data_IF_370711277141
#
_entry.id   IF_370711277141
#
_cell.length_a   1.000
_cell.length_b   1.000
_cell.length_c   1.000
_cell.angle_alpha   90.00
_cell.angle_beta   90.00
_cell.angle_gamma   90.00
#
_symmetry.space_group_name_H-M   'P 1'
#
loop_
_entity.id
_entity.type
_entity.pdbx_description
1 polymer ?
#
# COMPACT_ATOMS: atom_id res chain seq x y z
N UNK A 1 -19.65 9.32 -14.18
CA UNK A 1 -18.68 9.73 -14.08
C UNK A 1 -17.25 8.82 -15.30
N UNK A 2 -16.90 9.61 -15.78
CA UNK A 2 -15.59 9.32 -16.73
C UNK A 2 -14.16 9.88 -15.84
N UNK A 3 -13.64 8.35 -15.61
CA UNK A 3 -12.34 8.67 -14.61
C UNK A 3 -11.04 7.68 -14.79
N UNK A 4 -9.98 8.74 -15.43
CA UNK A 4 -8.38 8.17 -15.47
C UNK A 4 -7.78 8.26 -14.09
N UNK A 5 -7.58 6.67 -14.04
CA UNK A 5 -6.67 6.08 -13.09
C UNK A 5 -5.25 6.04 -13.22
N UNK A 6 -4.39 6.57 -12.82
CA UNK A 6 -2.96 6.58 -13.27
C UNK A 6 -2.17 5.64 -12.17
N UNK A 7 -1.54 4.90 -12.09
CA UNK A 7 -0.67 4.07 -11.26
C UNK A 7 0.73 3.80 -11.38
N UNK A 8 2.01 4.09 -10.22
CA UNK A 8 2.66 3.40 -10.79
C UNK A 8 3.18 2.10 -10.38
N UNK A 9 2.09 1.52 -9.45
CA UNK A 9 2.08 -0.27 -9.38
C UNK A 9 1.02 -1.41 -10.03
N UNK A 10 0.97 -1.47 -10.28
CA UNK A 10 -0.77 -2.49 -10.76
C UNK A 10 -0.17 -4.06 -10.78
N UNK A 11 -1.01 -4.82 -11.17
CA UNK A 11 -1.00 -6.39 -11.51
C UNK A 11 -0.11 -6.34 -12.24
N UNK A 12 0.85 -7.53 -12.33
CA UNK A 12 0.94 -8.73 -11.30
C UNK A 12 1.24 -8.37 -9.94
N UNK A 13 2.44 -7.07 -10.17
CA UNK A 13 2.49 -6.51 -8.42
C UNK A 13 1.67 -6.38 -7.62
N UNK A 14 1.75 -7.24 -6.41
CA UNK A 14 0.87 -6.92 -5.17
C UNK A 14 1.41 -6.33 -3.99
N UNK A 15 0.95 -4.91 -3.82
CA UNK A 15 1.15 -4.00 -2.44
C UNK A 15 -0.06 -3.26 -2.21
N UNK A 16 0.19 -2.23 -0.92
CA UNK A 16 -0.58 -1.30 -0.60
C UNK A 16 -1.40 -0.43 -2.24
N UNK A 17 -0.44 -0.18 -2.34
CA UNK A 17 -0.77 0.90 -3.76
C UNK A 17 -2.37 -0.12 -4.69
N UNK A 18 -1.21 -1.03 -5.15
CA UNK A 18 -1.96 -2.28 -5.75
C UNK A 18 -3.34 -2.50 -5.27
N UNK A 19 -3.39 -2.52 -3.91
CA UNK A 19 -4.84 -2.69 -3.06
C UNK A 19 -6.02 -2.05 -3.20
N UNK A 20 -5.25 -0.51 -2.79
CA UNK A 20 -6.14 0.52 -3.46
C UNK A 20 -6.45 0.77 -4.32
N UNK A 21 -5.89 0.83 -5.65
CA UNK A 21 -6.03 0.99 -6.81
C UNK A 21 -7.70 0.40 -7.46
N UNK A 22 -7.17 -1.55 -6.89
CA UNK A 22 -7.80 -2.60 -7.30
C UNK A 22 -9.51 -1.45 -6.53
N UNK A 23 -9.13 -1.32 -5.11
CA UNK A 23 -10.62 -0.99 -4.51
C UNK A 23 -11.33 -0.20 -5.20
N UNK A 24 -10.70 1.06 -5.66
CA UNK A 24 -11.00 2.06 -6.31
C UNK A 24 -11.80 1.53 -7.73
N UNK A 25 -11.55 1.03 -8.68
CA UNK A 25 -11.72 0.38 -10.00
C UNK A 25 -13.04 -0.66 -9.64
N UNK A 26 -13.27 -1.16 -8.47
CA UNK A 26 -14.10 -2.35 -7.72
C UNK A 26 -14.94 -0.97 -7.86
N UNK A 27 -15.39 -0.63 -7.04
CA UNK A 27 -16.43 0.80 -6.93
C UNK A 27 -17.05 1.71 -7.82
N UNK A 28 -15.74 1.70 -8.72
CA UNK A 28 -16.17 2.50 -9.49
C UNK A 28 -16.99 1.78 -10.77
N UNK A 29 -17.10 0.35 -10.96
CA UNK A 29 -17.83 -0.54 -11.96
C UNK A 29 -18.93 -0.47 -11.52
N UNK A 30 -18.81 -0.67 -9.90
CA UNK A 30 -20.02 -1.00 -8.90
C UNK A 30 -21.07 0.22 -9.29
N UNK A 31 -20.68 1.25 -9.22
CA UNK A 31 -21.39 2.47 -9.25
C UNK A 31 -21.36 2.78 -10.57
N UNK A 32 -21.08 2.04 -11.11
CA UNK A 32 -22.12 2.40 -12.98
C UNK A 32 -20.97 3.38 -13.77
N UNK A 33 -19.74 3.69 -13.31
CA UNK A 33 -18.80 4.65 -13.81
C UNK A 33 -18.07 4.09 -15.07
N UNK A 34 -17.36 4.54 -15.69
CA UNK A 34 -16.70 4.56 -17.61
C UNK A 34 -15.10 5.03 -16.37
N UNK A 35 -13.93 3.75 -16.99
CA UNK A 35 -13.02 4.59 -16.13
C UNK A 35 -11.68 3.82 -17.16
N UNK A 36 -10.51 4.20 -17.45
CA UNK A 36 -9.34 3.84 -18.08
C UNK A 36 -8.03 4.00 -16.83
N UNK A 37 -7.06 2.59 -16.95
CA UNK A 37 -6.04 2.89 -16.61
C UNK A 37 -4.85 2.66 -16.95
N UNK A 38 -3.72 3.65 -16.44
CA UNK A 38 -2.73 3.94 -17.40
C UNK A 38 -1.55 3.27 -16.38
N UNK A 39 -0.87 2.58 -16.64
CA UNK A 39 0.26 1.92 -15.52
C UNK A 39 1.16 1.81 -16.46
N UNK A 40 2.57 1.38 -15.64
CA UNK A 40 4.22 1.15 -16.17
C UNK A 40 3.92 -0.42 -16.81
N UNK A 41 4.38 -0.49 -18.52
CA UNK A 41 4.53 -1.72 -18.65
C UNK A 41 5.48 -2.60 -17.75
N UNK A 42 4.51 -3.46 -17.07
CA UNK A 42 5.03 -4.80 -16.25
C UNK A 42 4.35 -5.88 -16.22
N UNK A 43 2.88 -6.01 -17.74
CA UNK A 43 2.78 -7.65 -18.27
C UNK A 43 1.42 -7.47 -16.73
N UNK A 44 0.84 -6.15 -16.93
CA UNK A 44 -0.74 -6.22 -16.46
C UNK A 44 -1.17 -6.49 -16.79
N UNK A 45 -2.79 -7.18 -16.77
CA UNK A 45 -3.64 -7.29 -17.77
C UNK A 45 -4.19 -6.50 -18.59
N UNK A 46 -4.65 -6.73 -19.63
CA UNK A 46 -5.69 -6.03 -20.71
C UNK A 46 -6.92 -5.56 -19.96
N UNK A 47 -7.21 -5.97 -19.13
CA UNK A 47 -8.51 -5.31 -18.64
C UNK A 47 -8.62 -5.55 -17.04
N UNK A 48 -9.44 -4.54 -16.36
CA UNK A 48 -10.04 -4.65 -14.97
C UNK A 48 -11.04 -4.25 -14.31
N UNK A 49 -11.78 -4.84 -13.34
CA UNK A 49 -13.36 -4.70 -13.64
C UNK A 49 -13.97 -4.23 -14.64
N UNK A 50 -13.74 -4.89 -16.02
CA UNK A 50 -14.53 -4.36 -17.02
C UNK A 50 -13.75 -2.79 -17.57
N UNK A 51 -12.40 -2.20 -17.03
CA UNK A 51 -11.87 -0.90 -17.38
C UNK A 51 -11.15 -1.18 -18.44
N UNK A 52 -10.63 -0.83 -19.23
CA UNK A 52 -9.11 -1.04 -20.10
C UNK A 52 -8.03 -0.61 -19.14
N UNK A 53 -7.02 -1.47 -19.51
CA UNK A 53 -6.05 -1.15 -18.64
C UNK A 53 -4.58 -0.98 -20.02
N UNK A 54 -4.17 0.12 -19.88
CA UNK A 54 -2.79 0.60 -20.91
C UNK A 54 -1.71 0.75 -20.21
N UNK A 55 -1.13 0.44 -20.71
CA UNK A 55 0.46 0.01 -20.44
C UNK A 55 1.26 0.82 -21.38
N UNK A 56 2.26 1.93 -20.33
CA UNK A 56 3.18 2.70 -21.15
C UNK A 56 4.46 2.12 -20.43
N UNK A 57 5.22 3.04 -21.48
CA UNK A 57 7.11 2.40 -21.42
C UNK A 57 7.59 2.85 -19.88
N UNK A 58 7.71 1.64 -19.42
CA UNK A 58 8.62 2.09 -18.00
C UNK A 58 10.45 1.33 -18.29
N UNK A 59 11.41 1.86 -17.07
CA UNK A 59 12.34 0.90 -16.92
C UNK A 59 12.31 0.35 -15.49
N UNK A 60 12.58 -0.55 -15.30
CA UNK A 60 13.21 -1.55 -14.60
C UNK A 60 13.94 -0.68 -13.66
N UNK A 61 13.61 -0.43 -11.88
CA UNK A 61 14.57 0.33 -11.16
C UNK A 61 14.08 -1.09 -9.45
N UNK A 62 15.16 -1.87 -9.24
CA UNK A 62 15.22 -2.69 -8.80
C UNK A 62 14.08 -3.71 -9.17
N UNK A 63 13.18 -3.51 -8.21
CA UNK A 63 11.76 -4.56 -8.06
C UNK A 63 10.60 -3.93 -8.51
N UNK A 64 10.65 -2.37 -8.75
CA UNK A 64 9.50 -1.75 -9.15
C UNK A 64 9.92 -1.28 -10.63
N UNK A 65 8.96 -1.20 -11.41
CA UNK A 65 9.06 -0.15 -12.81
C UNK A 65 8.61 0.88 -12.28
N UNK A 66 9.21 1.52 -13.22
CA UNK A 66 9.18 3.44 -13.13
C UNK A 66 8.73 3.85 -14.44
N UNK A 67 7.71 4.19 -14.66
CA UNK A 67 7.33 4.88 -16.09
C UNK A 67 7.57 5.85 -16.47
N UNK A 68 8.31 5.74 -17.95
CA UNK A 68 9.01 6.83 -17.99
C UNK A 68 7.96 7.87 -18.40
N UNK A 69 7.87 9.17 -18.34
CA UNK A 69 7.21 10.48 -19.30
C UNK A 69 7.13 9.97 -21.10
N UNK A 70 6.19 9.68 -21.14
CA UNK A 70 5.79 9.53 -22.82
C UNK A 70 4.07 10.39 -23.28
N UNK A 71 4.26 10.41 -24.41
CA UNK A 71 3.31 11.61 -25.44
C UNK A 71 1.73 10.75 -25.28
N UNK A 72 1.56 9.25 -25.15
CA UNK A 72 0.71 8.62 -24.82
C UNK A 72 -0.06 8.74 -23.81
N UNK A 73 0.47 9.27 -22.64
CA UNK A 73 -0.46 9.39 -21.34
C UNK A 73 -1.67 10.76 -21.73
N UNK A 74 -0.95 11.58 -22.37
CA UNK A 74 -1.62 12.70 -22.48
C UNK A 74 -2.35 12.57 -23.43
N UNK A 75 -2.27 11.67 -24.53
CA UNK A 75 -3.19 11.42 -25.77
C UNK A 75 -4.30 10.52 -25.21
N UNK A 76 -4.11 9.76 -24.44
CA UNK A 76 -4.91 8.84 -23.65
C UNK A 76 -5.79 9.00 -23.15
N UNK A 77 -5.34 10.46 -22.27
CA UNK A 77 -6.43 11.63 -21.10
C UNK A 77 -6.93 12.22 -22.38
N UNK A 78 -6.44 13.04 -23.36
CA UNK A 78 -7.27 13.98 -24.17
C UNK A 78 -8.47 13.19 -25.10
N UNK A 79 -8.09 12.01 -25.63
CA UNK A 79 -8.73 10.87 -26.01
C UNK A 79 -9.91 10.61 -25.29
N UNK A 80 -9.52 10.18 -24.54
CA UNK A 80 -10.84 9.16 -23.17
C UNK A 80 -11.63 10.57 -22.58
N UNK A 81 -11.25 12.04 -22.53
CA UNK A 81 -12.50 12.97 -21.99
C UNK A 81 -12.83 12.94 -20.97
N UNK A 82 -12.53 12.56 -19.97
CA UNK A 82 -12.08 12.12 -18.34
C UNK A 82 -12.79 13.39 -17.72
N UNK A 83 -13.49 13.39 -16.75
CA UNK A 83 -14.36 14.82 -15.67
C UNK A 83 -12.94 14.62 -14.46
N UNK A 84 -12.25 13.57 -14.60
CA UNK A 84 -11.15 13.83 -13.16
C UNK A 84 -10.10 12.61 -13.79
N UNK A 85 -8.92 12.99 -13.01
CA UNK A 85 -7.81 12.23 -13.39
C UNK A 85 -6.94 11.85 -11.76
N UNK A 86 -7.37 10.79 -11.33
CA UNK A 86 -6.60 10.01 -10.13
C UNK A 86 -5.40 9.65 -10.14
N UNK A 87 -4.42 10.04 -9.58
CA UNK A 87 -2.86 10.27 -9.46
C UNK A 87 -2.98 8.73 -8.30
N UNK A 88 -2.72 8.07 -8.35
CA UNK A 88 -2.46 7.04 -7.65
C UNK A 88 -1.23 7.08 -7.07
N UNK A 89 -0.74 7.12 -5.61
CA UNK A 89 0.88 7.45 -5.36
C UNK A 89 1.66 8.17 -6.54
N UNK A 90 1.45 9.27 -6.90
CA UNK A 90 2.19 10.07 -8.41
C UNK A 90 3.69 10.14 -8.04
N UNK A 91 4.44 9.61 -9.12
CA UNK A 91 5.52 9.55 -8.76
C UNK A 91 5.98 10.46 -10.14
N UNK A 92 6.60 9.62 -11.52
CA UNK A 92 7.23 9.77 -12.53
C UNK A 92 6.17 10.10 -13.48
N UNK A 93 5.34 8.95 -13.72
CA UNK A 93 3.88 8.82 -14.42
C UNK A 93 2.91 9.28 -13.75
N UNK A 94 2.47 9.50 -12.64
CA UNK A 94 1.52 10.46 -12.05
C UNK A 94 1.42 12.01 -11.83
N UNK A 95 2.96 12.49 -11.91
CA UNK A 95 3.23 13.70 -12.26
C UNK A 95 3.12 14.18 -13.62
N UNK A 96 3.16 13.30 -14.52
CA UNK A 96 2.96 13.87 -16.08
C UNK A 96 1.56 13.58 -16.27
N UNK A 97 0.69 12.62 -15.87
CA UNK A 97 -1.02 12.64 -16.01
C UNK A 97 -1.06 13.99 -14.89
N UNK A 98 -0.57 14.29 -14.15
CA UNK A 98 -1.19 15.33 -13.48
C UNK A 98 -0.83 16.66 -14.28
N UNK A 99 0.15 16.71 -14.83
CA UNK A 99 0.58 17.99 -15.75
C UNK A 99 -0.67 18.16 -17.43
N UNK A 100 -0.29 16.82 -17.50
CA UNK A 100 -1.50 16.49 -18.49
C UNK A 100 -3.11 17.52 -18.59
N UNK A 101 -3.16 16.79 -17.28
CA UNK A 101 -4.71 16.91 -16.47
C UNK A 101 -4.91 18.98 -16.44
N UNK A 102 -3.91 19.25 -16.40
CA UNK A 102 -3.71 20.50 -15.71
C UNK A 102 -3.67 21.66 -17.10
N UNK A 103 -3.03 20.98 -18.33
CA UNK A 103 -2.94 21.18 -19.47
C UNK A 103 -4.27 21.46 -20.43
N UNK A 104 -4.96 20.25 -20.05
CA UNK A 104 -6.36 20.02 -20.51
C UNK A 104 -7.73 20.72 -20.23
N UNK A 105 -7.42 20.94 -18.60
CA UNK A 105 -8.36 22.19 -17.94
C UNK A 105 -9.28 20.71 -16.86
N UNK A 106 -8.80 19.96 -17.10
CA UNK A 106 -9.25 18.19 -16.29
C UNK A 106 -8.94 18.26 -14.53
N UNK A 107 -9.99 18.27 -14.01
CA UNK A 107 -9.52 17.90 -12.54
C UNK A 107 -8.72 16.78 -12.08
N UNK A 108 -7.98 17.29 -10.83
CA UNK A 108 -6.80 16.43 -10.91
C UNK A 108 -6.92 15.83 -9.52
N UNK A 109 -6.29 14.47 -9.07
CA UNK A 109 -6.83 14.15 -7.62
C UNK A 109 -5.46 13.39 -7.07
N UNK A 110 -4.72 13.68 -6.59
CA UNK A 110 -3.33 12.73 -6.02
C UNK A 110 -3.60 12.33 -5.10
N UNK A 111 -3.00 10.57 -4.90
CA UNK A 111 -3.24 9.97 -3.49
C UNK A 111 -1.38 9.99 -2.71
N UNK A 112 -1.53 10.44 -1.45
CA UNK A 112 -0.19 10.09 -0.55
C UNK A 112 -0.30 9.02 -0.52
N UNK A 113 0.40 8.13 -1.20
CA UNK A 113 0.56 6.61 -0.50
C UNK A 113 1.71 6.19 -0.58
N UNK A 114 2.66 6.65 -0.59
CA UNK A 114 4.46 6.53 -0.50
C UNK A 114 5.00 7.65 0.02
N UNK A 115 5.66 7.36 1.01
CA UNK A 115 6.53 8.29 1.93
C UNK A 115 7.99 8.31 1.05
N UNK A 116 8.25 8.86 0.46
CA UNK A 116 9.48 8.98 -0.49
C UNK A 116 10.82 9.38 0.37
N UNK A 117 9.85 10.73 0.72
CA UNK A 117 10.52 11.39 1.49
C UNK A 117 11.23 11.09 2.75
N UNK A 118 10.30 9.91 3.75
CA UNK A 118 10.59 9.45 4.83
C UNK A 118 11.79 8.27 4.42
N UNK A 119 11.79 7.32 3.42
CA UNK A 119 12.76 6.59 2.96
C UNK A 119 13.87 7.34 3.02
N UNK A 120 14.04 8.27 2.32
CA UNK A 120 15.33 9.55 2.03
C UNK A 120 15.63 9.87 3.42
N UNK A 121 15.21 10.06 4.16
CA UNK A 121 15.93 10.35 6.01
C UNK A 121 16.25 9.21 6.42
N UNK A 122 15.50 7.96 6.60
CA UNK A 122 15.81 6.35 7.08
C UNK A 122 16.61 6.51 6.72
N UNK A 123 17.68 6.78 5.45
CA UNK A 123 18.91 6.35 4.44
C UNK A 123 20.02 7.14 4.91
N UNK A 124 19.52 8.30 6.44
CA UNK A 124 20.53 9.22 6.09
C UNK A 124 21.16 10.36 5.23
N UNK A 125 20.13 10.16 3.96
CA UNK A 125 20.51 11.38 2.58
C UNK A 125 19.99 12.51 3.13
N UNK A 126 20.79 13.00 3.82
CA UNK A 126 20.65 14.70 4.38
C UNK A 126 19.96 15.77 4.02
N UNK A 127 20.62 15.79 2.09
CA UNK A 127 20.49 16.72 1.18
C UNK A 127 19.48 16.70 0.22
N UNK A 128 18.91 14.85 -0.06
CA UNK A 128 18.71 13.73 -0.52
C UNK A 128 17.07 14.11 -0.51
N UNK A 129 17.25 14.15 1.46
CA UNK A 129 15.86 14.52 1.61
C UNK A 129 14.77 15.76 1.53
N UNK A 130 15.85 16.72 1.43
CA UNK A 130 15.06 17.83 1.07
C UNK A 130 14.71 17.93 -0.14
N UNK A 131 15.40 17.32 -1.07
CA UNK A 131 14.97 17.61 -2.15
C UNK A 131 13.97 16.17 -2.57
N UNK A 132 13.82 15.19 -2.10
CA UNK A 132 12.66 14.43 -1.86
C UNK A 132 11.81 15.50 -1.74
N UNK A 133 11.49 15.84 -0.58
CA UNK A 133 9.96 16.58 -0.31
C UNK A 133 9.79 18.33 -1.40
N UNK A 134 10.89 18.53 -1.85
CA UNK A 134 10.84 19.66 -3.41
C UNK A 134 10.12 18.79 -4.20
N UNK A 135 10.22 17.44 -4.63
CA UNK A 135 9.81 16.58 -5.75
C UNK A 135 8.22 16.27 -5.40
N UNK A 136 8.34 15.69 -4.05
CA UNK A 136 6.32 15.68 -3.46
C UNK A 136 5.90 16.66 -3.50
N UNK A 137 6.25 18.07 -2.98
CA UNK A 137 6.01 19.29 -3.12
C UNK A 137 5.45 19.56 -4.39
N UNK A 138 6.13 19.50 -5.32
CA UNK A 138 5.83 20.11 -6.92
C UNK A 138 5.00 19.17 -7.33
N UNK A 139 4.44 18.00 -7.40
CA UNK A 139 4.17 17.02 -7.75
C UNK A 139 2.69 17.19 -7.23
N UNK A 140 2.53 17.04 -5.73
CA UNK A 140 1.06 17.44 -5.10
C UNK A 140 0.65 19.38 -5.51
N UNK A 141 1.30 19.69 -5.13
CA UNK A 141 1.42 21.05 -6.22
C UNK A 141 0.70 21.09 -7.51
N UNK A 142 1.15 20.74 -8.11
CA UNK A 142 0.40 20.14 -9.61
C UNK A 142 -1.16 19.85 -9.51
N UNK A 143 -1.58 19.34 -8.27
CA UNK A 143 -2.98 18.53 -8.51
C UNK A 143 -3.56 19.30 -7.37
N UNK A 144 -5.14 19.41 -8.04
CA UNK A 144 -6.18 20.09 -7.53
C UNK A 144 -6.60 19.81 -6.47
N UNK A 145 -6.23 18.63 -6.00
CA UNK A 145 -7.07 18.26 -4.63
C UNK A 145 -5.45 16.96 -4.29
N UNK A 146 -5.03 17.38 -2.80
CA UNK A 146 -4.32 15.87 -2.43
C UNK A 146 -4.99 15.29 -1.33
N UNK A 147 -5.52 13.86 -1.32
CA UNK A 147 -5.84 12.65 -0.60
C UNK A 147 -4.42 12.40 0.37
N UNK A 148 -4.77 12.44 1.78
CA UNK A 148 -3.79 11.87 2.86
C UNK A 148 -4.42 10.80 3.73
N UNK A 149 -3.70 9.66 3.64
CA UNK A 149 -4.30 8.65 4.71
C UNK A 149 -4.20 8.64 5.68
N UNK A 150 -3.56 9.60 6.81
CA UNK A 150 -3.22 9.95 7.99
C UNK A 150 -2.89 11.44 8.76
N UNK A 151 -3.17 11.96 9.96
CA UNK A 151 -3.23 13.18 10.25
C UNK A 151 -1.64 13.13 10.65
N UNK A 152 -0.71 11.97 10.26
CA UNK A 152 1.03 11.99 10.57
C UNK A 152 1.29 12.59 9.29
N UNK A 153 0.95 12.01 7.80
CA UNK A 153 0.94 11.82 6.67
C UNK A 153 0.82 13.98 6.01
N UNK A 154 0.01 14.13 6.81
CA UNK A 154 -0.82 15.37 7.03
C UNK A 154 -0.18 16.34 6.95
N UNK A 155 0.34 16.13 8.29
CA UNK A 155 1.39 17.15 8.76
C UNK A 155 2.81 17.55 8.41
N UNK A 156 3.17 15.94 7.70
CA UNK A 156 4.74 16.11 6.90
C UNK A 156 4.28 16.66 5.91
N UNK A 157 3.26 16.91 4.93
CA UNK A 157 2.66 17.47 3.55
C UNK A 157 2.16 19.09 4.33
N UNK A 158 1.86 19.59 5.14
CA UNK A 158 1.77 20.73 5.33
C UNK A 158 2.88 21.42 5.61
N UNK A 159 3.94 21.05 6.66
CA UNK A 159 5.47 21.10 6.75
C UNK A 159 6.80 21.20 5.48
N UNK A 160 5.79 20.67 4.62
CA UNK A 160 6.72 20.91 3.00
C UNK A 160 5.79 21.84 2.34
N UNK A 161 5.02 22.13 2.57
CA UNK A 161 4.07 23.72 1.88
C UNK A 161 3.25 23.13 0.93
N UNK A 162 2.94 21.86 1.21
CA UNK A 162 1.82 21.27 0.21
C UNK A 162 0.29 22.04 0.73
N UNK A 163 -0.41 22.42 -0.64
CA UNK A 163 -1.68 23.38 -0.03
C UNK A 163 -3.02 22.04 -0.23
N UNK A 164 -3.94 22.54 -0.41
CA UNK A 164 -5.26 21.16 -1.07
C UNK A 164 -5.30 20.00 -0.52
N UNK A 165 -5.22 19.90 0.74
CA UNK A 165 -5.21 18.78 1.32
C UNK A 165 -6.82 18.47 1.78
N UNK A 166 -7.12 16.81 1.86
CA UNK A 166 -8.19 16.66 2.20
C UNK A 166 -7.71 14.95 2.79
N UNK A 167 -8.50 14.85 4.05
CA UNK A 167 -8.46 13.01 4.90
C UNK A 167 -8.81 12.52 3.51
N UNK A 168 -8.51 11.07 3.52
CA UNK A 168 -8.65 9.93 2.96
C UNK A 168 -8.34 8.62 3.40
N UNK A 169 -9.98 8.33 4.22
CA UNK A 169 -10.06 7.24 4.83
C UNK A 169 -10.00 5.95 4.06
N UNK A 170 -9.00 5.19 3.73
CA UNK A 170 -9.07 4.47 2.74
C UNK A 170 -10.15 2.89 3.33
N UNK A 171 -10.36 2.67 4.77
CA UNK A 171 -11.52 1.50 4.87
C UNK A 171 -10.70 0.27 4.97
N UNK A 172 -11.42 -0.10 5.52
CA UNK A 172 -11.31 -1.88 5.63
C UNK A 172 -12.62 -2.91 5.65
N UNK A 173 -12.38 -3.90 5.13
CA UNK A 173 -13.28 -4.45 4.76
C UNK A 173 -13.68 -5.52 6.24
N UNK A 174 -14.81 -4.72 6.51
CA UNK A 174 -15.89 -4.91 7.89
C UNK A 174 -16.46 -6.19 8.04
N UNK A 175 -16.73 -7.07 6.60
CA UNK A 175 -17.39 -7.71 6.77
C UNK A 175 -16.31 -9.36 6.77
N UNK A 176 -14.94 -9.43 5.85
CA UNK A 176 -13.97 -10.10 6.05
C UNK A 176 -13.09 -10.37 7.39
N UNK A 177 -12.59 -8.53 8.12
CA UNK A 177 -12.09 -8.70 9.56
C UNK A 177 -12.92 -8.22 10.14
N UNK A 178 -13.17 -9.11 10.63
CA UNK A 178 -14.78 -9.20 12.04
C UNK A 178 -14.39 -9.80 13.30
N UNK A 179 -14.23 -9.31 14.17
CA UNK A 179 -14.30 -10.56 15.22
C UNK A 179 -14.63 -11.44 15.54
N UNK A 180 -16.22 -11.19 15.22
CA UNK A 180 -17.20 -12.98 14.98
C UNK A 180 -16.06 -14.26 14.83
N UNK A 181 -15.34 -13.84 13.28
CA UNK A 181 -14.60 -15.34 12.48
C UNK A 181 -14.05 -15.46 13.96
N UNK A 182 -13.39 -15.34 14.84
CA UNK A 182 -12.69 -16.22 15.90
C UNK A 182 -13.30 -17.64 16.31
N UNK A 183 -14.90 -17.33 16.28
CA UNK A 183 -15.46 -18.56 16.43
C UNK A 183 -15.70 -19.58 15.03
N UNK A 184 -15.26 -18.86 14.11
CA UNK A 184 -15.08 -20.15 12.44
C UNK A 184 -14.34 -21.27 12.89
N UNK A 185 -14.86 -22.45 12.77
CA UNK A 185 -13.97 -23.83 12.66
C UNK A 185 -12.92 -23.95 12.15
N UNK A 186 -12.71 -22.89 11.09
CA UNK A 186 -11.41 -23.29 10.73
C UNK A 186 -10.24 -22.39 11.09
N UNK A 187 -10.77 -21.22 11.84
CA UNK A 187 -9.96 -20.16 12.98
C UNK A 187 -9.40 -21.35 14.39
N UNK A 188 -9.84 -22.08 14.34
CA UNK A 188 -10.37 -22.75 16.06
C UNK A 188 -8.88 -23.93 15.69
N UNK A 189 -9.02 -24.57 13.97
CA UNK A 189 -8.05 -25.05 13.64
C UNK A 189 -6.63 -24.60 13.66
N UNK A 190 -6.67 -23.37 13.03
CA UNK A 190 -5.33 -22.60 12.93
C UNK A 190 -4.88 -22.65 14.31
N UNK A 191 -5.73 -22.02 15.42
CA UNK A 191 -5.22 -21.64 16.53
C UNK A 191 -4.98 -22.91 17.61
N UNK A 192 -5.48 -24.19 17.83
CA UNK A 192 -5.15 -25.51 17.88
C UNK A 192 -3.32 -25.67 17.30
N UNK A 193 -3.53 -25.66 16.33
CA UNK A 193 -1.94 -25.48 15.40
C UNK A 193 -0.94 -24.59 16.00
N UNK A 194 -1.62 -23.44 16.36
CA UNK A 194 -0.28 -22.34 16.65
C UNK A 194 -0.32 -22.42 17.82
N UNK A 195 -1.04 -22.64 18.68
CA UNK A 195 -1.08 -22.36 20.22
C UNK A 195 -1.30 -23.87 20.80
N UNK A 196 -1.04 -25.09 20.69
CA UNK A 196 -1.46 -26.60 20.86
C UNK A 196 -1.55 -26.62 22.62
N UNK A 197 -1.36 -25.99 23.04
CA UNK A 197 -1.54 -25.88 25.33
C UNK A 197 -2.16 -24.69 25.34
N UNK A 198 -2.78 -23.89 24.14
CA UNK A 198 -3.38 -22.75 24.51
C UNK A 198 -2.83 -21.38 25.35
N UNK A 199 -1.40 -21.12 24.45
CA UNK A 199 -0.96 -19.93 24.51
C UNK A 199 -0.96 -19.19 23.64
N UNK A 200 -0.78 -17.63 24.34
CA UNK A 200 -1.15 -16.42 23.74
C UNK A 200 -0.24 -16.57 22.53
N UNK A 201 -1.35 -16.28 21.23
CA UNK A 201 -1.12 -15.95 20.10
C UNK A 201 -0.22 -13.92 19.77
N UNK A 202 0.87 -14.25 19.70
CA UNK A 202 1.13 -13.13 19.24
C UNK A 202 1.55 -12.87 18.15
N UNK A 203 0.74 -12.02 17.05
CA UNK A 203 0.35 -12.29 15.72
C UNK A 203 1.03 -10.71 14.87
N UNK A 204 1.79 -11.31 13.58
CA UNK A 204 2.30 -10.02 13.20
C UNK A 204 1.67 -10.46 11.78
N UNK A 205 1.27 -9.29 10.61
CA UNK A 205 0.99 -9.01 9.46
C UNK A 205 2.06 -8.21 8.79
N UNK A 206 2.51 -8.59 7.57
CA UNK A 206 2.98 -7.35 7.18
C UNK A 206 4.62 -8.00 6.02
N UNK A 207 4.50 -6.64 4.97
CA UNK A 207 5.89 -7.39 4.26
C UNK A 207 7.35 -7.33 5.39
N UNK A 208 8.19 -8.74 5.12
CA UNK A 208 8.96 -8.81 5.80
C UNK A 208 10.13 -7.67 5.50
N UNK A 209 10.32 -6.64 5.61
CA UNK A 209 11.51 -5.63 5.24
C UNK A 209 12.32 -4.80 6.13
N UNK A 210 13.38 -4.38 6.47
CA UNK A 210 14.44 -3.52 7.28
C UNK A 210 13.32 -2.51 8.14
N UNK A 211 12.27 -1.81 7.32
CA UNK A 211 11.52 -0.18 7.73
C UNK A 211 10.60 -1.13 8.82
N UNK A 212 9.96 -2.67 8.70
CA UNK A 212 9.30 -2.61 9.43
C UNK A 212 9.66 -3.34 10.44
N UNK A 213 11.21 -3.39 10.63
CA UNK A 213 11.92 -3.79 11.91
C UNK A 213 11.17 -5.11 12.84
N UNK A 214 10.72 -6.35 11.98
CA UNK A 214 10.45 -7.32 12.97
C UNK A 214 11.01 -8.30 13.89
N UNK A 215 12.66 -7.87 13.73
CA UNK A 215 13.29 -8.41 14.54
C UNK A 215 13.60 -7.99 15.75
N UNK A 216 12.53 -6.59 15.98
CA UNK A 216 12.40 -6.20 17.02
C UNK A 216 11.29 -7.03 18.19
N UNK A 217 10.60 -8.17 17.85
CA UNK A 217 10.17 -9.07 18.39
C UNK A 217 10.60 -10.02 18.95
N UNK A 218 12.19 -10.17 19.13
CA UNK A 218 12.92 -10.76 19.90
C UNK A 218 12.94 -10.32 21.15
N UNK A 219 12.33 -8.48 21.72
CA UNK A 219 12.38 -8.53 22.75
C UNK A 219 11.22 -9.20 23.49
N UNK A 220 10.48 -10.23 22.78
CA UNK A 220 9.54 -10.99 23.98
C UNK A 220 9.92 -12.34 24.04
N UNK A 221 11.77 -12.19 24.18
CA UNK A 221 12.50 -13.48 24.45
C UNK A 221 12.49 -13.61 25.59
N UNK A 222 12.22 -14.56 26.43
CA UNK A 222 12.12 -15.03 27.68
C UNK A 222 11.06 -15.07 28.90
N UNK A 223 9.79 -14.31 27.92
CA UNK A 223 8.15 -14.61 27.89
C UNK A 223 7.81 -16.05 28.04
N UNK A 224 6.79 -16.63 28.86
CA UNK A 224 6.52 -18.08 28.84
C UNK A 224 5.04 -17.88 28.46
N UNK A 225 4.40 -18.89 27.83
CA UNK A 225 3.48 -19.07 27.21
C UNK A 225 2.63 -17.94 26.21
N UNK A 226 3.76 -18.00 25.20
CA UNK A 226 3.38 -17.26 24.30
C UNK A 226 4.16 -17.80 23.15
N UNK A 227 3.81 -17.62 21.81
CA UNK A 227 3.91 -18.49 20.44
C UNK A 227 3.96 -17.16 19.55
N UNK A 228 4.46 -17.19 18.89
CA UNK A 228 4.82 -16.12 17.52
C UNK A 228 4.01 -16.78 16.44
N UNK A 229 2.92 -15.74 15.47
CA UNK A 229 2.48 -15.94 14.44
C UNK A 229 3.41 -14.69 13.11
N UNK A 230 3.97 -15.09 12.10
CA UNK A 230 4.07 -14.23 10.97
C UNK A 230 3.40 -14.15 9.72
N UNK A 231 3.02 -13.40 9.29
CA UNK A 231 2.35 -13.67 8.43
C UNK A 231 3.27 -12.33 6.93
N UNK A 232 3.69 -12.76 6.08
CA UNK A 232 4.21 -11.89 5.03
C UNK A 232 5.45 -12.63 4.69
N UNK A 233 6.07 -12.29 3.77
CA UNK A 233 7.42 -12.08 2.59
C UNK A 233 8.06 -11.04 2.84
N UNK A 234 8.98 -11.16 2.65
CA UNK A 234 10.11 -10.55 1.61
C UNK A 234 11.78 -10.33 2.45
N UNK A 235 12.53 -9.50 1.99
CA UNK A 235 13.86 -9.41 1.80
C UNK A 235 14.57 -9.76 3.23
N UNK A 236 13.76 -9.46 4.10
CA UNK A 236 14.50 -9.67 5.51
C UNK A 236 14.08 -10.69 6.40
N UNK A 237 13.52 -11.73 5.77
CA UNK A 237 13.03 -12.68 6.50
C UNK A 237 14.27 -13.64 6.88
N UNK A 238 15.29 -14.00 6.06
CA UNK A 238 16.62 -14.91 6.54
C UNK A 238 16.93 -14.08 7.63
N UNK A 239 17.34 -12.60 8.01
CA UNK A 239 17.46 -12.31 9.21
C UNK A 239 16.55 -12.42 10.38
N UNK A 240 15.07 -12.35 9.99
CA UNK A 240 14.28 -12.53 11.20
C UNK A 240 14.41 -13.93 11.62
N UNK A 241 14.36 -15.04 11.22
CA UNK A 241 14.55 -16.18 11.30
C UNK A 241 15.88 -16.51 11.96
N UNK A 242 16.87 -15.84 11.63
CA UNK A 242 18.12 -16.10 12.97
C UNK A 242 17.84 -15.11 14.36
N UNK A 243 17.41 -14.14 14.34
CA UNK A 243 17.07 -12.96 14.98
C UNK A 243 16.07 -13.77 16.43
N UNK A 244 15.38 -14.53 15.66
CA UNK A 244 14.12 -15.13 16.63
C UNK A 244 14.65 -16.60 16.77
N UNK A 245 16.00 -17.01 16.36
CA UNK A 245 16.11 -18.51 16.50
C UNK A 245 15.48 -18.77 18.27
N UNK A 246 15.46 -19.53 18.41
CA UNK A 246 15.19 -20.48 19.59
C UNK A 246 13.68 -19.99 20.57
N UNK A 247 12.90 -18.87 19.90
CA UNK A 247 11.67 -18.51 19.94
C UNK A 247 10.50 -19.72 19.49
N UNK A 248 9.42 -20.12 20.21
CA UNK A 248 8.64 -20.78 19.57
C UNK A 248 7.67 -19.46 18.73
N UNK A 249 8.02 -19.70 17.21
CA UNK A 249 7.70 -19.30 15.89
C UNK A 249 7.35 -19.76 14.56
N UNK A 250 6.01 -19.71 14.45
CA UNK A 250 5.38 -20.28 13.53
C UNK A 250 5.63 -18.89 12.13
N UNK A 251 6.14 -19.23 11.17
CA UNK A 251 6.10 -18.76 9.80
C UNK A 251 4.94 -19.10 8.78
N UNK A 252 4.03 -18.45 8.61
CA UNK A 252 2.52 -18.64 7.80
C UNK A 252 2.72 -18.50 6.51
N UNK A 253 3.77 -17.74 5.82
CA UNK A 253 3.83 -16.88 4.68
C UNK A 253 3.03 -15.70 4.33
N UNK A 254 3.01 -15.69 3.12
CA UNK A 254 2.15 -14.65 2.51
C UNK A 254 0.50 -15.19 2.65
N UNK A 255 -0.28 -14.62 2.92
CA UNK A 255 -1.28 -14.95 2.91
C UNK A 255 -2.29 -13.43 2.43
N UNK A 256 -3.73 -13.84 1.60
CA UNK A 256 -4.78 -12.81 1.51
C UNK A 256 -6.06 -13.12 1.70
N UNK A 257 -7.07 -12.37 1.35
CA UNK A 257 -8.48 -12.69 1.36
C UNK A 257 -9.03 -13.57 3.02
N UNK A 258 -9.66 -14.84 2.86
CA UNK A 258 -9.92 -15.46 3.85
C UNK A 258 -9.19 -15.88 4.95
N UNK A 259 -7.96 -16.72 4.21
CA UNK A 259 -6.72 -17.46 4.93
C UNK A 259 -5.84 -15.86 5.60
N UNK A 260 -6.11 -14.96 5.34
CA UNK A 260 -5.37 -13.85 5.96
C UNK A 260 -6.09 -13.40 7.17
N UNK A 261 -7.39 -13.31 7.05
CA UNK A 261 -8.18 -12.45 8.22
C UNK A 261 -8.95 -14.27 9.10
N UNK A 262 -8.18 -15.17 9.06
CA UNK A 262 -8.72 -16.18 9.71
C UNK A 262 -7.18 -16.62 10.36
N UNK A 263 -6.34 -15.66 9.82
CA UNK A 263 -4.84 -15.20 10.77
C UNK A 263 -4.89 -14.68 12.07
N UNK A 264 -5.86 -12.92 11.38
CA UNK A 264 -5.71 -12.07 11.71
C UNK A 264 -6.84 -12.88 13.49
N UNK A 265 -7.97 -13.57 12.82
CA UNK A 265 -8.70 -13.64 13.87
C UNK A 265 -8.44 -14.88 14.71
N UNK A 266 -7.43 -15.30 14.28
CA UNK A 266 -6.12 -16.16 15.50
C UNK A 266 -5.59 -15.83 16.53
N UNK A 267 -5.01 -14.98 16.26
CA UNK A 267 -4.18 -14.02 17.06
C UNK A 267 -5.04 -13.31 18.63
N UNK A 268 -4.11 -13.26 19.44
CA UNK A 268 -4.74 -12.78 21.11
C UNK A 268 -4.09 -11.16 21.06
N UNK A 269 -3.10 -11.46 20.52
CA UNK A 269 -2.04 -9.83 20.09
C UNK A 269 -1.88 -9.48 18.99
N UNK A 270 -2.22 -8.72 18.35
CA UNK A 270 -1.47 -7.85 16.94
C UNK A 270 -0.35 -6.96 17.43
N UNK A 271 1.00 -7.36 16.84
CA UNK A 271 2.13 -6.47 17.32
C UNK A 271 2.69 -5.75 16.45
N UNK A 272 2.38 -4.45 15.65
CA UNK A 272 3.53 -3.92 15.02
C UNK A 272 4.35 -3.67 15.19
N UNK A 273 6.06 -3.62 14.62
CA UNK A 273 7.02 -3.34 14.88
C UNK A 273 7.64 -1.97 14.38
N UNK A 274 7.02 -1.82 13.07
CA UNK A 274 7.43 -0.72 12.29
C UNK A 274 7.19 0.32 13.06
N UNK A 275 7.94 1.56 12.81
CA UNK A 275 7.61 2.94 13.37
C UNK A 275 7.27 4.09 12.49
N UNK A 276 7.61 3.89 11.30
CA UNK A 276 6.66 3.95 9.94
C UNK A 276 5.99 3.87 8.93
N UNK A 277 4.72 4.62 9.43
CA UNK A 277 3.54 3.61 8.41
C UNK A 277 2.88 5.31 8.03
N UNK A 278 2.33 5.21 6.49
CA UNK A 278 1.87 6.44 6.10
C UNK A 278 0.14 6.21 6.37
N UNK A 279 -0.19 5.08 6.81
CA UNK A 279 -1.88 4.42 6.97
C UNK A 279 -1.43 3.19 7.54
N UNK A 280 -0.96 2.34 8.04
CA UNK A 280 -1.20 1.15 8.89
C UNK A 280 -2.06 0.34 8.35
N UNK A 281 -2.48 -0.49 7.55
CA UNK A 281 -3.57 -0.85 7.25
C UNK A 281 -3.68 -2.10 7.40
N UNK A 282 -2.79 -2.79 7.76
CA UNK A 282 -2.68 -4.28 9.15
C UNK A 282 -2.76 -3.89 10.14
N UNK A 283 -2.98 -2.41 10.62
CA UNK A 283 -3.03 -2.27 12.36
C UNK A 283 -4.82 -1.85 12.36
N UNK A 284 -5.51 -1.49 11.04
CA UNK A 284 -6.96 -1.64 11.27
C UNK A 284 -7.56 -2.62 10.63
N UNK A 285 -6.81 -3.70 9.98
CA UNK A 285 -7.16 -4.77 9.69
C UNK A 285 -7.59 -5.82 10.95
#
# INVERSE_FOLDING_TARGET
>A
MRVVVVSESFLPTTNGVTTSVRKVLDHLAAEGHEAIVIVPTAGAPATYAGFRVHEVPAIAYRQFPVGLPHPMVQKLIADFKPEVVHAASPFLLGAQAIAAAGRLGIASVAIFQTDVAGYARRNRLGAATRFAWRIVRWIHEGADLTLVPSSASMADLEGAGVQRLARWGRGVDLDTYHPRNRTAPGVRRLRERLAPHGETIVGYVGRLAPEKQVERMSALRGLSGIRLALVGSGPSLGSIKRELSGMPVTYLGPLSGPDLAAAYASFDVFLHTGTEETFGQTVQE
#
